data_IF_309724144030
#
_entry.id   IF_309724144030
#
_cell.length_a   1.000
_cell.length_b   1.000
_cell.length_c   1.000
_cell.angle_alpha   90.00
_cell.angle_beta   90.00
_cell.angle_gamma   90.00
#
_symmetry.space_group_name_H-M   'P 1'
#
loop_
_entity.id
_entity.type
_entity.pdbx_description
1 polymer ?
#
# COMPACT_ATOMS: atom_id res chain seq x y z
N UNK A 1 19.16 -15.86 -26.61
CA UNK A 1 20.28 -15.87 -28.01
C UNK A 1 21.13 -16.71 -27.86
N UNK A 2 22.38 -16.90 -27.00
CA UNK A 2 23.51 -17.37 -26.75
C UNK A 2 23.28 -19.21 -27.00
N UNK A 3 22.44 -18.97 -25.61
CA UNK A 3 21.79 -20.81 -25.41
C UNK A 3 21.15 -20.90 -27.35
N UNK A 4 20.28 -20.45 -27.99
CA UNK A 4 19.94 -20.60 -29.69
C UNK A 4 21.19 -20.51 -30.64
N UNK A 5 22.14 -19.74 -30.39
CA UNK A 5 23.30 -19.76 -31.83
C UNK A 5 24.17 -20.99 -31.45
N UNK A 6 24.94 -21.25 -29.76
CA UNK A 6 25.62 -21.89 -30.14
C UNK A 6 25.07 -23.29 -29.58
N UNK A 7 24.86 -24.52 -30.13
CA UNK A 7 24.73 -25.88 -29.91
C UNK A 7 25.73 -26.04 -29.27
N UNK A 8 25.57 -26.47 -27.79
CA UNK A 8 26.99 -26.98 -27.06
C UNK A 8 26.47 -26.18 -25.59
N UNK A 9 25.88 -24.83 -25.77
CA UNK A 9 25.77 -24.55 -24.09
C UNK A 9 25.01 -25.23 -23.39
N UNK A 10 25.09 -25.75 -22.47
CA UNK A 10 23.77 -26.20 -21.61
C UNK A 10 22.91 -25.50 -21.27
N UNK A 11 21.49 -25.92 -21.02
CA UNK A 11 20.71 -24.95 -20.58
C UNK A 11 20.67 -24.17 -19.23
N UNK A 12 21.60 -24.84 -18.98
CA UNK A 12 21.69 -24.33 -16.97
C UNK A 12 22.37 -23.24 -17.43
N UNK A 13 22.97 -22.74 -17.91
CA UNK A 13 23.44 -21.03 -18.39
C UNK A 13 22.28 -20.31 -18.48
N UNK A 14 20.88 -20.37 -18.41
CA UNK A 14 19.99 -19.37 -18.28
C UNK A 14 20.06 -19.20 -17.09
N UNK A 15 20.11 -20.48 -16.00
CA UNK A 15 20.01 -19.83 -14.15
C UNK A 15 21.24 -18.85 -14.16
N UNK A 16 22.06 -18.91 -13.99
CA UNK A 16 23.40 -18.27 -14.01
C UNK A 16 22.95 -16.84 -14.86
N UNK A 17 22.19 -16.30 -15.92
CA UNK A 17 22.31 -15.29 -16.79
C UNK A 17 21.14 -14.78 -15.64
N UNK A 18 20.18 -15.57 -15.01
CA UNK A 18 18.64 -14.82 -14.23
C UNK A 18 19.31 -14.46 -13.10
N UNK A 19 20.48 -15.47 -12.78
CA UNK A 19 20.97 -14.68 -11.11
C UNK A 19 21.79 -13.53 -11.10
N UNK A 20 22.48 -13.37 -12.59
CA UNK A 20 23.02 -11.74 -12.35
C UNK A 20 22.21 -10.51 -12.79
N UNK A 21 20.99 -10.67 -13.65
CA UNK A 21 19.75 -10.18 -13.49
C UNK A 21 19.23 -10.26 -11.88
N UNK A 22 18.68 -10.84 -11.40
CA UNK A 22 17.95 -11.02 -10.05
C UNK A 22 19.27 -10.01 -8.60
N UNK A 23 20.59 -10.32 -9.18
CA UNK A 23 21.60 -9.55 -8.19
C UNK A 23 21.50 -7.98 -8.22
N UNK A 24 21.14 -7.82 -9.67
CA UNK A 24 21.12 -6.25 -10.82
C UNK A 24 19.71 -5.91 -10.24
N UNK A 25 18.74 -6.37 -9.30
CA UNK A 25 17.23 -5.87 -8.56
C UNK A 25 16.24 -6.33 -9.59
N UNK A 26 16.20 -6.83 -10.99
CA UNK A 26 15.53 -7.17 -11.89
C UNK A 26 14.28 -6.01 -11.90
N UNK A 27 13.41 -6.63 -12.50
CA UNK A 27 12.41 -5.55 -12.34
C UNK A 27 12.03 -4.49 -11.59
N UNK A 28 11.87 -4.66 -10.03
CA UNK A 28 11.48 -4.16 -9.04
C UNK A 28 12.65 -3.60 -8.57
N UNK A 29 13.82 -3.69 -8.79
CA UNK A 29 15.09 -2.59 -8.29
C UNK A 29 15.17 -1.53 -9.63
N UNK A 30 14.83 -2.06 -10.94
CA UNK A 30 14.82 -1.00 -11.94
C UNK A 30 13.54 0.02 -11.48
N UNK A 31 12.37 -0.47 -11.21
CA UNK A 31 11.26 0.04 -11.06
C UNK A 31 11.45 0.92 -9.67
N UNK A 32 12.73 0.69 -8.66
CA UNK A 32 12.67 1.19 -7.66
C UNK A 32 13.39 2.64 -7.79
N UNK A 33 14.64 2.17 -8.79
CA UNK A 33 16.18 3.25 -9.17
C UNK A 33 15.05 4.16 -9.94
N UNK A 34 14.10 3.95 -10.98
CA UNK A 34 13.15 4.80 -11.85
C UNK A 34 12.42 6.09 -10.55
N UNK A 35 12.03 5.77 -9.59
CA UNK A 35 11.14 6.35 -8.31
C UNK A 35 11.88 7.31 -8.28
N UNK A 36 13.02 6.91 -7.35
CA UNK A 36 14.06 7.48 -6.93
C UNK A 36 14.44 8.52 -7.40
N UNK A 37 15.34 8.28 -8.92
CA UNK A 37 15.76 9.20 -10.00
C UNK A 37 14.74 10.38 -9.68
N UNK A 38 13.11 10.07 -10.61
CA UNK A 38 11.83 10.60 -10.81
C UNK A 38 11.92 11.72 -9.42
N UNK A 39 11.87 11.10 -8.33
CA UNK A 39 11.67 12.00 -6.89
C UNK A 39 12.73 12.77 -6.82
N UNK A 40 13.87 12.82 -7.26
CA UNK A 40 15.25 13.53 -7.11
C UNK A 40 15.06 14.88 -7.69
N UNK A 41 14.30 14.94 -8.95
CA UNK A 41 14.44 15.79 -10.17
C UNK A 41 13.10 16.53 -10.12
N UNK A 42 12.24 15.89 -9.49
CA UNK A 42 10.72 16.70 -9.14
C UNK A 42 10.39 17.60 -8.07
N UNK A 43 10.10 18.34 -8.69
CA UNK A 43 9.60 19.55 -6.96
C UNK A 43 8.52 19.04 -6.45
N UNK A 44 7.58 19.47 -5.36
CA UNK A 44 6.38 18.62 -4.55
C UNK A 44 5.79 18.35 -5.29
N UNK A 45 5.28 19.23 -6.02
CA UNK A 45 4.20 20.08 -6.77
C UNK A 45 4.33 19.05 -8.26
N UNK A 46 4.99 18.77 -8.75
CA UNK A 46 5.01 17.97 -10.13
C UNK A 46 5.37 16.61 -9.72
N UNK A 47 5.92 15.50 -9.00
CA UNK A 47 6.94 14.23 -8.20
C UNK A 47 4.93 13.34 -8.35
N UNK A 48 3.95 13.67 -8.16
CA UNK A 48 3.02 12.61 -7.89
C UNK A 48 2.82 12.94 -10.09
N UNK A 49 2.51 13.74 -10.44
CA UNK A 49 2.28 13.51 -12.15
C UNK A 49 3.59 12.75 -12.75
N UNK A 50 4.91 13.38 -12.34
CA UNK A 50 5.78 12.52 -12.76
C UNK A 50 5.86 10.75 -12.30
N UNK A 51 5.56 10.75 -11.44
CA UNK A 51 5.84 9.32 -10.73
C UNK A 51 4.54 8.37 -11.34
N UNK A 52 3.19 8.87 -11.43
CA UNK A 52 2.33 8.62 -12.13
C UNK A 52 2.47 7.74 -13.28
N UNK A 53 3.39 9.12 -14.51
CA UNK A 53 3.56 8.78 -16.16
C UNK A 53 4.11 7.30 -16.11
N UNK A 54 5.79 7.63 -15.36
CA UNK A 54 6.53 6.37 -15.39
C UNK A 54 5.52 5.22 -15.28
N UNK A 55 4.98 5.34 -14.26
CA UNK A 55 4.32 3.68 -13.53
C UNK A 55 3.53 3.57 -14.67
N UNK A 56 2.54 4.63 -15.29
CA UNK A 56 1.72 4.71 -16.50
C UNK A 56 2.46 4.21 -17.66
N UNK A 57 3.68 4.54 -18.46
CA UNK A 57 4.45 4.11 -19.36
C UNK A 57 5.04 2.51 -19.03
N UNK A 58 5.50 1.44 -18.04
CA UNK A 58 5.54 0.65 -17.50
C UNK A 58 4.31 -0.23 -17.89
N UNK A 59 3.21 -0.47 -17.00
CA UNK A 59 2.30 -1.13 -17.54
C UNK A 59 1.78 -1.14 -18.94
N UNK A 60 2.32 0.13 -19.80
CA UNK A 60 1.76 -0.29 -21.24
C UNK A 60 3.15 -0.73 -22.06
N UNK A 61 4.23 -1.18 -21.61
CA UNK A 61 5.25 -1.54 -22.07
C UNK A 61 5.33 -3.08 -22.14
N UNK A 62 4.38 -3.42 -21.29
CA UNK A 62 3.76 -5.10 -21.12
C UNK A 62 3.19 -5.84 -22.67
N UNK A 63 1.99 -5.01 -23.13
CA UNK A 63 1.58 -4.98 -23.51
C UNK A 63 1.73 -5.05 -25.51
N UNK A 64 2.21 -3.78 -25.09
CA UNK A 64 3.10 -3.41 -25.99
C UNK A 64 4.21 -4.27 -26.71
N UNK A 65 4.69 -4.53 -26.01
CA UNK A 65 6.19 -5.66 -25.91
C UNK A 65 5.68 -6.98 -26.35
N UNK A 66 4.41 -7.68 -25.66
CA UNK A 66 3.54 -9.12 -26.02
C UNK A 66 3.44 -8.73 -27.57
N UNK A 67 2.52 -7.38 -28.24
CA UNK A 67 2.02 -7.60 -29.30
C UNK A 67 2.78 -7.44 -30.13
N UNK A 68 4.15 -7.04 -30.20
CA UNK A 68 5.18 -6.58 -30.93
C UNK A 68 6.06 -7.97 -31.21
N UNK A 69 6.37 -8.93 -30.19
CA UNK A 69 6.78 -10.06 -30.16
C UNK A 69 6.13 -11.20 -30.97
N UNK A 70 4.27 -11.08 -30.72
CA UNK A 70 3.82 -11.72 -31.67
C UNK A 70 3.48 -11.44 -33.11
N UNK A 71 3.41 -10.23 -33.45
CA UNK A 71 3.98 -10.13 -35.01
C UNK A 71 4.91 -10.23 -35.36
N UNK A 72 6.11 -10.35 -34.72
CA UNK A 72 7.36 -10.75 -35.17
C UNK A 72 7.36 -12.53 -34.82
N UNK A 73 7.01 -12.85 -34.25
CA UNK A 73 6.53 -14.41 -34.37
C UNK A 73 5.69 -15.11 -35.62
N UNK A 74 5.01 -14.32 -35.71
CA UNK A 74 4.05 -14.96 -37.04
C UNK A 74 4.65 -14.70 -38.40
N UNK A 75 5.65 -13.84 -38.16
CA UNK A 75 6.17 -13.46 -39.84
C UNK A 75 7.63 -13.58 -39.48
N UNK A 76 8.48 -14.27 -38.47
CA UNK A 76 10.08 -14.46 -38.15
C UNK A 76 10.22 -15.86 -37.40
N UNK A 77 11.40 -15.78 -37.05
CA UNK A 77 11.77 -16.85 -36.18
C UNK A 77 11.79 -16.47 -34.70
N UNK A 78 12.40 -16.86 -34.39
CA UNK A 78 12.59 -17.30 -32.64
C UNK A 78 13.73 -15.82 -32.64
N UNK A 79 14.84 -15.83 -33.11
CA UNK A 79 16.41 -15.65 -33.16
C UNK A 79 16.24 -14.23 -33.54
N UNK A 80 14.94 -14.06 -34.54
CA UNK A 80 14.91 -12.36 -34.68
C UNK A 80 13.95 -11.68 -34.06
N UNK A 81 13.08 -12.49 -33.08
CA UNK A 81 12.66 -12.10 -31.96
C UNK A 81 13.66 -11.41 -30.60
N UNK A 82 14.36 -12.82 -30.42
CA UNK A 82 15.22 -12.16 -29.42
C UNK A 82 16.42 -11.31 -29.80
N UNK A 83 16.25 -11.04 -31.12
CA UNK A 83 17.62 -10.53 -31.30
C UNK A 83 17.10 -8.69 -31.51
N UNK A 84 15.66 -8.86 -31.82
CA UNK A 84 15.37 -7.46 -31.53
C UNK A 84 14.78 -6.78 -30.03
N UNK A 85 15.10 -7.58 -29.17
CA UNK A 85 14.96 -7.81 -27.43
C UNK A 85 16.46 -7.28 -27.28
N UNK A 86 16.97 -7.93 -27.87
CA UNK A 86 18.60 -7.22 -27.36
C UNK A 86 18.96 -6.13 -27.81
N UNK A 87 18.55 -5.33 -29.42
CA UNK A 87 18.74 -4.02 -29.85
C UNK A 87 18.12 -3.31 -28.83
N UNK A 88 16.61 -3.41 -28.42
CA UNK A 88 15.90 -2.57 -27.20
C UNK A 88 16.61 -2.29 -25.74
N UNK A 89 17.24 -3.72 -25.47
CA UNK A 89 18.44 -3.71 -24.66
C UNK A 89 19.24 -2.56 -24.80
N UNK A 90 20.09 -2.87 -25.53
CA UNK A 90 21.15 -1.82 -26.25
C UNK A 90 20.94 -0.51 -26.26
N UNK A 91 19.92 -0.45 -26.75
CA UNK A 91 19.31 0.95 -27.16
C UNK A 91 19.24 1.58 -25.94
N UNK A 92 18.66 0.75 -24.66
CA UNK A 92 18.06 1.40 -23.49
C UNK A 92 19.65 1.66 -22.48
N UNK A 93 20.24 0.97 -22.95
CA UNK A 93 21.61 1.00 -21.97
C UNK A 93 22.70 2.23 -22.32
N UNK A 94 22.40 2.69 -23.74
CA UNK A 94 23.05 3.79 -24.17
C UNK A 94 22.44 5.09 -24.06
N UNK A 95 20.91 4.65 -24.22
CA UNK A 95 20.48 5.96 -23.50
C UNK A 95 20.66 6.25 -21.83
N UNK A 96 20.95 5.37 -21.35
CA UNK A 96 20.60 5.38 -19.61
C UNK A 96 22.35 5.58 -19.29
N UNK A 97 22.92 5.39 -19.84
CA UNK A 97 24.49 6.04 -19.97
C UNK A 97 25.04 7.44 -20.52
N UNK A 98 24.47 7.50 -21.93
CA UNK A 98 24.46 9.02 -22.33
C UNK A 98 23.89 10.02 -22.02
N UNK A 99 22.46 9.64 -21.92
CA UNK A 99 21.63 11.38 -22.04
C UNK A 99 20.89 11.03 -20.19
N UNK A 100 21.01 9.97 -19.12
CA UNK A 100 20.71 9.91 -17.70
C UNK A 100 21.88 10.73 -16.92
N UNK A 101 21.72 11.67 -16.25
CA UNK A 101 22.98 12.53 -15.67
C UNK A 101 22.51 12.04 -14.33
N UNK A 102 23.22 11.77 -13.73
CA UNK A 102 23.65 11.32 -12.40
C UNK A 102 22.62 12.58 -11.10
N UNK A 103 21.64 12.05 -10.58
CA UNK A 103 20.95 12.78 -9.26
C UNK A 103 21.56 12.97 -8.42
N UNK A 104 22.37 11.89 -7.76
CA UNK A 104 22.42 12.14 -6.47
C UNK A 104 23.72 11.04 -6.11
N UNK A 105 25.12 11.61 -5.80
CA UNK A 105 26.55 11.10 -5.34
C UNK A 105 27.41 11.99 -5.37
N UNK A 106 28.69 11.30 -5.58
CA UNK A 106 29.78 12.28 -5.58
C UNK A 106 30.10 12.44 -7.25
N UNK A 107 29.25 12.08 -7.98
CA UNK A 107 29.11 12.00 -9.86
C UNK A 107 27.79 12.78 -10.11
N UNK A 108 27.21 13.30 -9.19
CA UNK A 108 25.97 14.18 -9.41
C UNK A 108 25.99 15.27 -9.93
N UNK A 109 25.57 15.55 -11.13
CA UNK A 109 25.19 17.21 -12.28
C UNK A 109 24.17 17.56 -12.07
N UNK A 110 23.05 16.80 -11.43
CA UNK A 110 21.73 17.39 -11.17
C UNK A 110 21.38 17.82 -10.15
N UNK A 111 22.30 16.82 -8.99
CA UNK A 111 22.26 17.38 -7.46
C UNK A 111 22.79 18.83 -7.00
N UNK A 112 23.69 18.71 -7.95
CA UNK A 112 24.55 20.17 -7.53
C UNK A 112 23.76 21.27 -8.21
N UNK A 113 22.77 21.41 -8.81
CA UNK A 113 22.11 22.37 -9.44
C UNK A 113 20.57 22.65 -8.32
N UNK A 114 20.20 21.69 -8.48
CA UNK A 114 19.15 22.04 -7.21
C UNK A 114 19.66 22.36 -5.72
N UNK A 115 20.94 22.15 -5.53
CA UNK A 115 21.75 22.55 -4.34
C UNK A 115 21.73 23.75 -4.43
N UNK A 116 22.51 24.73 -5.44
CA UNK A 116 22.64 25.86 -5.60
C UNK A 116 21.51 26.68 -5.46
N UNK A 117 20.31 26.17 -6.58
CA UNK A 117 19.12 26.59 -6.33
C UNK A 117 18.62 27.03 -5.13
N UNK A 118 18.36 26.03 -3.92
CA UNK A 118 17.85 25.97 -2.76
C UNK A 118 18.68 27.09 -1.82
N UNK A 119 20.11 26.95 -1.94
CA UNK A 119 21.55 27.56 -1.46
C UNK A 119 20.80 29.34 -1.58
N UNK A 120 20.38 29.87 -2.54
CA UNK A 120 19.69 31.08 -2.99
C UNK A 120 18.53 31.56 -2.25
N UNK A 121 17.68 30.68 -1.81
CA UNK A 121 16.07 31.18 -1.54
C UNK A 121 16.18 30.93 -0.07
N UNK A 122 17.36 30.31 1.18
CA UNK A 122 16.83 30.09 2.16
C UNK A 122 18.30 29.30 3.11
N UNK A 123 18.97 30.70 3.97
CA UNK A 123 19.73 30.32 4.73
C UNK A 123 19.49 29.28 5.73
N UNK A 124 19.99 28.24 5.97
CA UNK A 124 19.95 26.85 6.63
C UNK A 124 20.87 25.85 6.04
N UNK A 125 22.06 25.77 6.41
CA UNK A 125 23.25 24.88 6.39
C UNK A 125 22.68 23.62 7.33
N UNK A 126 21.91 23.05 6.32
CA UNK A 126 21.86 21.78 6.75
C UNK A 126 23.54 20.35 6.15
N UNK A 127 24.24 20.52 7.04
CA UNK A 127 25.67 20.20 6.93
C UNK A 127 25.35 18.22 6.60
N UNK A 128 24.70 18.11 5.11
CA UNK A 128 24.43 16.58 4.55
C UNK A 128 25.71 16.55 4.09
N UNK A 129 26.70 15.79 5.04
CA UNK A 129 27.66 14.73 4.58
C UNK A 129 28.28 14.64 2.94
N UNK A 130 29.07 14.79 2.61
CA UNK A 130 29.51 14.23 1.53
C UNK A 130 29.41 12.74 1.09
N UNK A 131 28.29 12.38 0.49
CA UNK A 131 28.34 11.05 0.39
C UNK A 131 29.30 10.49 -0.51
N UNK A 132 30.59 9.90 0.55
CA UNK A 132 31.58 9.14 -0.21
C UNK A 132 31.15 7.42 -0.64
N UNK A 133 31.56 7.30 -1.78
CA UNK A 133 31.62 5.91 -2.46
C UNK A 133 31.48 4.92 -0.90
N UNK A 134 32.18 4.54 0.31
CA UNK A 134 32.70 3.99 1.16
C UNK A 134 31.34 4.36 2.21
N UNK A 135 30.64 5.48 2.12
CA UNK A 135 29.67 5.40 2.96
C UNK A 135 28.25 5.10 2.55
N UNK A 136 28.11 4.97 0.76
CA UNK A 136 26.91 4.33 0.32
C UNK A 136 27.29 2.65 0.89
N UNK A 137 28.63 2.01 0.65
CA UNK A 137 29.20 0.77 0.72
C UNK A 137 28.24 0.28 2.30
N UNK A 138 28.58 1.21 3.35
CA UNK A 138 28.52 0.85 4.42
C UNK A 138 26.92 1.25 4.74
N UNK A 139 26.73 1.77 3.94
CA UNK A 139 24.72 1.99 4.24
C UNK A 139 24.24 0.79 3.57
N UNK A 140 24.85 0.01 2.78
CA UNK A 140 24.21 -0.70 2.04
C UNK A 140 24.51 -2.48 2.63
N UNK A 141 25.76 -2.50 2.99
CA UNK A 141 25.44 -3.31 4.37
C UNK A 141 25.15 -3.40 5.61
N UNK A 142 24.47 -2.19 5.92
CA UNK A 142 23.73 -2.38 7.30
C UNK A 142 22.85 -3.48 7.69
N UNK A 143 22.82 -4.17 7.38
CA UNK A 143 21.89 -5.72 7.72
C UNK A 143 20.61 -5.06 8.83
N UNK A 144 21.26 -4.02 10.17
CA UNK A 144 20.72 -3.83 10.76
C UNK A 144 19.07 -3.25 10.20
N UNK A 145 19.19 -2.51 9.27
CA UNK A 145 17.91 -2.03 8.64
C UNK A 145 16.98 -3.06 8.05
N UNK A 146 17.70 -3.63 7.72
CA UNK A 146 16.48 -4.79 7.15
C UNK A 146 15.86 -5.39 8.18
N UNK A 147 16.74 -6.00 9.10
CA UNK A 147 16.02 -6.80 10.10
C UNK A 147 15.21 -5.47 11.08
N UNK A 148 15.23 -4.24 11.50
CA UNK A 148 13.92 -3.32 11.37
C UNK A 148 13.22 -3.05 10.85
N UNK A 149 12.97 -3.47 9.76
CA UNK A 149 11.73 -3.23 8.41
C UNK A 149 11.17 -4.67 8.88
N UNK A 150 11.37 -5.71 9.26
CA UNK A 150 10.89 -7.10 9.71
C UNK A 150 10.28 -6.70 10.62
N UNK A 151 11.08 -6.89 11.54
CA UNK A 151 10.39 -6.65 13.34
C UNK A 151 8.96 -5.63 13.03
N UNK A 152 9.26 -4.61 12.50
CA UNK A 152 8.22 -3.54 12.09
C UNK A 152 6.56 -4.55 12.00
N UNK A 153 7.51 -5.26 10.89
CA UNK A 153 5.82 -6.15 10.75
C UNK A 153 4.88 -6.87 11.76
N UNK A 154 5.99 -7.14 12.52
CA UNK A 154 5.55 -7.77 14.42
C UNK A 154 5.44 -6.92 15.76
N UNK A 155 6.02 -5.71 15.15
CA UNK A 155 5.78 -4.63 16.59
C UNK A 155 4.29 -5.28 16.74
N UNK A 156 3.72 -4.77 18.29
CA UNK A 156 2.59 -4.49 19.07
C UNK A 156 2.21 -3.56 18.74
N UNK A 157 0.90 -3.38 18.41
CA UNK A 157 -0.46 -2.76 17.70
C UNK A 157 -1.41 -2.84 18.75
N UNK A 158 -1.94 -1.15 19.33
CA UNK A 158 -3.00 -1.44 19.93
C UNK A 158 -3.98 -2.05 19.11
N UNK A 159 -5.20 -2.76 19.64
CA UNK A 159 -6.39 -2.88 18.91
C UNK A 159 -6.10 -4.29 18.13
N UNK A 160 -7.13 -5.10 17.22
CA UNK A 160 -6.46 -5.64 16.30
C UNK A 160 -5.78 -5.46 14.87
N UNK A 161 -5.43 -4.35 14.93
CA UNK A 161 -4.91 -3.79 13.79
C UNK A 161 -3.05 -4.43 13.34
N UNK A 162 -2.52 -5.06 14.15
CA UNK A 162 -1.46 -6.28 14.11
C UNK A 162 -1.86 -7.33 12.89
N UNK A 163 -2.97 -7.79 13.68
CA UNK A 163 -3.38 -9.32 12.83
C UNK A 163 -3.99 -9.04 11.44
N UNK A 164 -4.69 -7.66 11.67
CA UNK A 164 -5.46 -7.02 10.14
C UNK A 164 -3.85 -6.52 9.07
N UNK A 165 -2.56 -6.04 9.81
CA UNK A 165 -1.50 -6.19 9.11
C UNK A 165 -1.16 -7.06 8.42
N UNK A 166 -0.99 -8.45 9.24
CA UNK A 166 -0.24 -9.64 9.21
C UNK A 166 -1.48 -10.36 8.08
N UNK A 167 -2.48 -10.45 8.22
CA UNK A 167 -3.55 -11.47 7.53
C UNK A 167 -3.40 -10.34 5.73
N UNK A 168 -3.33 -8.89 5.79
CA UNK A 168 -2.80 -8.44 4.40
C UNK A 168 -1.99 -8.77 4.20
N UNK A 169 -0.62 -9.12 4.79
CA UNK A 169 0.75 -9.29 4.00
C UNK A 169 0.51 -10.66 3.90
N UNK A 170 0.12 -11.66 4.32
CA UNK A 170 0.10 -13.30 3.64
C UNK A 170 -0.88 -13.01 2.85
N UNK A 171 -2.12 -12.59 2.58
CA UNK A 171 -3.01 -12.66 1.28
C UNK A 171 -2.53 -11.63 0.15
N UNK A 172 -1.46 -11.07 0.47
CA UNK A 172 -0.51 -10.65 -0.61
C UNK A 172 0.65 -11.72 -0.90
N UNK A 173 0.85 -11.93 -0.20
CA UNK A 173 2.25 -13.24 -0.20
C UNK A 173 1.43 -14.51 -1.11
N UNK A 174 -0.05 -14.63 -0.47
CA UNK A 174 -0.71 -15.69 -1.40
C UNK A 174 -1.44 -15.46 -3.10
N UNK A 175 -1.58 -13.69 -2.77
CA UNK A 175 -1.89 -13.49 -4.21
C UNK A 175 -1.14 -13.45 -5.30
N UNK A 176 0.35 -13.68 -4.86
CA UNK A 176 1.64 -13.70 -5.71
C UNK A 176 1.97 -15.28 -5.97
N UNK A 177 1.64 -16.28 -5.35
CA UNK A 177 1.51 -17.99 -5.60
C UNK A 177 0.63 -18.07 -6.35
N UNK A 178 -0.87 -17.33 -6.35
CA UNK A 178 -1.94 -18.05 -7.32
C UNK A 178 -2.13 -17.30 -8.41
N UNK A 179 -0.82 -17.11 -8.98
CA UNK A 179 -0.59 -16.87 -10.75
C UNK A 179 -0.77 -17.55 -11.70
N UNK A 180 -0.25 -18.77 -11.81
CA UNK A 180 -0.74 -20.08 -12.79
C UNK A 180 0.43 -19.86 -13.51
N UNK A 181 0.85 -20.41 -13.42
CA UNK A 181 2.54 -20.07 -13.38
C UNK A 181 2.55 -21.08 -15.03
N UNK A 182 2.14 -22.10 -15.16
CA UNK A 182 2.14 -23.05 -16.33
C UNK A 182 1.34 -22.81 -17.21
N UNK A 183 0.33 -21.53 -17.33
CA UNK A 183 -0.52 -21.66 -18.32
C UNK A 183 -0.23 -21.43 -19.52
N UNK A 184 0.79 -21.43 -20.11
CA UNK A 184 1.43 -21.88 -21.32
C UNK A 184 1.74 -22.91 -21.62
N UNK A 185 2.23 -23.65 -21.10
CA UNK A 185 2.70 -25.56 -20.93
C UNK A 185 1.00 -25.63 -20.91
N UNK A 186 0.01 -25.34 -20.30
CA UNK A 186 -1.18 -25.69 -20.70
C UNK A 186 -1.85 -25.51 -22.07
N UNK A 187 -1.79 -24.35 -22.54
CA UNK A 187 -2.61 -23.96 -23.42
C UNK A 187 -1.58 -24.91 -24.80
N UNK A 188 -0.32 -25.13 -24.76
CA UNK A 188 0.01 -26.30 -25.43
C UNK A 188 -0.27 -27.84 -25.90
N UNK A 189 -0.67 -28.36 -24.30
CA UNK A 189 -1.17 -29.84 -24.26
C UNK A 189 -2.61 -29.58 -24.09
N UNK A 190 -3.20 -28.56 -24.12
CA UNK A 190 -4.63 -28.95 -24.21
C UNK A 190 -5.38 -28.32 -25.49
N UNK A 191 -4.69 -27.05 -26.00
CA UNK A 191 -5.78 -25.87 -27.61
C UNK A 191 -4.47 -26.26 -28.02
N UNK A 192 -3.27 -27.11 -27.97
CA UNK A 192 -2.22 -27.35 -29.60
C UNK A 192 -1.53 -25.16 -29.72
N UNK A 193 -2.03 -24.30 -28.88
CA UNK A 193 -1.74 -23.04 -29.36
C UNK A 193 -0.24 -23.23 -29.36
N UNK A 194 0.52 -21.61 -30.39
CA UNK A 194 1.62 -22.02 -30.54
C UNK A 194 2.21 -20.70 -29.93
N UNK A 195 3.16 -20.26 -29.73
CA UNK A 195 3.70 -19.17 -28.93
C UNK A 195 3.02 -17.72 -29.56
N UNK A 196 2.83 -17.80 -30.65
CA UNK A 196 1.82 -16.67 -31.39
C UNK A 196 0.66 -16.52 -30.80
N UNK A 197 -0.19 -17.58 -30.27
CA UNK A 197 -1.30 -17.50 -30.32
C UNK A 197 -1.73 -17.61 -29.17
N UNK A 198 -0.80 -17.76 -27.43
CA UNK A 198 -0.74 -17.27 -26.46
C UNK A 198 -0.13 -16.06 -26.44
N UNK A 199 0.62 -15.80 -27.07
CA UNK A 199 1.01 -13.64 -27.08
C UNK A 199 -0.27 -12.81 -27.29
N UNK A 200 -1.00 -13.34 -28.13
CA UNK A 200 -2.25 -13.05 -28.62
C UNK A 200 -3.20 -12.76 -27.70
N UNK A 201 -3.33 -13.95 -26.86
CA UNK A 201 -4.02 -13.93 -25.51
C UNK A 201 -3.57 -13.26 -24.40
N UNK A 202 -2.46 -13.74 -24.11
CA UNK A 202 -1.77 -12.85 -22.74
C UNK A 202 -2.23 -11.20 -23.14
N UNK A 203 -1.84 -10.65 -24.39
CA UNK A 203 -2.21 -9.12 -24.58
C UNK A 203 -3.58 -8.82 -24.53
N UNK A 204 -4.16 -9.46 -25.21
CA UNK A 204 -5.53 -8.95 -25.08
C UNK A 204 -5.93 -9.73 -23.90
N UNK A 205 -6.11 -9.95 -22.90
CA UNK A 205 -5.82 -10.49 -21.18
C UNK A 205 -5.48 -9.15 -20.50
N UNK A 206 -4.13 -8.74 -20.81
CA UNK A 206 -3.51 -7.38 -19.79
C UNK A 206 -4.32 -6.37 -20.82
N UNK A 207 -4.62 -6.13 -21.84
CA UNK A 207 -5.50 -4.66 -22.42
C UNK A 207 -6.64 -4.70 -21.32
N UNK A 208 -7.34 -6.14 -21.77
CA UNK A 208 -8.71 -5.98 -20.59
C UNK A 208 -8.63 -5.53 -19.35
N UNK A 209 -7.64 -6.21 -18.47
CA UNK A 209 -7.57 -5.93 -16.81
C UNK A 209 -6.75 -4.81 -16.62
N UNK A 210 -6.02 -3.92 -17.84
CA UNK A 210 -5.49 -2.77 -17.79
C UNK A 210 -6.58 -1.53 -17.76
N UNK A 211 -7.94 -1.41 -18.96
CA UNK A 211 -8.43 -1.06 -19.31
C UNK A 211 -9.61 -0.85 -18.13
N UNK A 212 -9.99 -2.19 -17.56
CA UNK A 212 -10.71 -2.20 -16.02
C UNK A 212 -9.97 -1.17 -15.07
N UNK A 213 -8.46 -1.35 -15.17
CA UNK A 213 -8.32 -0.73 -13.40
C UNK A 213 -8.31 0.88 -13.89
N UNK A 214 -8.34 1.15 -14.78
CA UNK A 214 -8.64 2.32 -14.98
C UNK A 214 -9.86 2.90 -15.41
N UNK A 215 -10.66 2.68 -15.72
CA UNK A 215 -11.94 2.99 -15.91
C UNK A 215 -12.67 2.37 -14.27
N UNK A 216 -12.83 0.88 -14.51
CA UNK A 216 -13.88 0.41 -13.18
C UNK A 216 -13.35 0.81 -11.50
N UNK A 217 -11.36 0.41 -11.59
CA UNK A 217 -11.81 0.77 -10.17
C UNK A 217 -12.03 2.11 -9.65
N UNK A 218 -11.37 2.87 -10.10
CA UNK A 218 -12.08 4.57 -9.88
C UNK A 218 -13.53 4.90 -9.75
N UNK A 219 -14.37 4.34 -10.71
CA UNK A 219 -15.66 3.96 -10.36
C UNK A 219 -15.91 3.77 -9.26
N UNK A 220 -15.42 2.23 -9.21
CA UNK A 220 -15.65 1.63 -7.50
C UNK A 220 -15.41 2.32 -6.20
N UNK A 221 -14.00 3.01 -6.50
CA UNK A 221 -13.85 3.82 -5.62
C UNK A 221 -14.41 5.05 -4.66
N UNK A 222 -14.50 5.97 -6.04
CA UNK A 222 -15.25 7.35 -5.98
C UNK A 222 -16.81 7.01 -6.04
N UNK A 223 -17.58 6.67 -6.99
CA UNK A 223 -18.73 6.33 -7.19
C UNK A 223 -19.27 5.46 -5.97
N UNK A 224 -19.11 4.74 -5.61
CA UNK A 224 -19.43 3.65 -4.56
C UNK A 224 -19.01 3.48 -3.17
N UNK A 225 -17.82 4.55 -3.30
CA UNK A 225 -17.32 4.71 -2.07
C UNK A 225 -16.85 3.31 -1.18
N UNK A 226 -15.69 2.17 -1.85
CA UNK A 226 -15.94 1.23 -1.72
C UNK A 226 -14.62 1.33 -1.05
N UNK A 227 -14.78 0.62 0.17
CA UNK A 227 -13.46 0.34 1.14
C UNK A 227 -12.05 -0.70 0.30
N UNK A 228 -10.96 -0.47 0.98
CA UNK A 228 -10.47 -1.72 0.79
C UNK A 228 -10.44 -2.45 1.02
N UNK A 229 -11.38 -3.36 1.89
CA UNK A 229 -11.84 -4.32 2.18
C UNK A 229 -12.54 -4.91 0.82
N UNK A 230 -14.10 -4.01 0.20
CA UNK A 230 -14.73 -4.54 -0.66
C UNK A 230 -13.75 -4.28 -1.98
N UNK A 231 -12.87 -3.90 -2.38
CA UNK A 231 -12.10 -3.88 -3.63
C UNK A 231 -10.98 -4.95 -3.39
N UNK A 232 -10.63 -5.46 -2.38
CA UNK A 232 -10.03 -6.76 -2.37
C UNK A 232 -10.86 -8.27 -2.13
N UNK A 233 -12.29 -8.09 -2.18
CA UNK A 233 -13.23 -9.09 -2.19
C UNK A 233 -13.18 -9.18 -3.66
N UNK A 234 -14.08 -8.30 -3.88
CA UNK A 234 -14.26 -8.04 -5.50
C UNK A 234 -13.43 -8.56 -6.69
N UNK A 235 -12.29 -8.09 -6.13
CA UNK A 235 -10.89 -8.71 -7.10
C UNK A 235 -10.36 -9.98 -7.01
N UNK A 236 -10.48 -10.04 -5.66
CA UNK A 236 -10.57 -11.77 -5.10
C UNK A 236 -11.65 -12.69 -6.31
N UNK A 237 -12.65 -12.42 -6.28
CA UNK A 237 -13.75 -13.15 -6.66
C UNK A 237 -13.43 -13.37 -8.03
N UNK A 238 -13.10 -12.12 -8.68
CA UNK A 238 -12.62 -11.92 -10.52
C UNK A 238 -11.71 -12.55 -10.46
N UNK A 239 -10.52 -12.60 -10.21
CA UNK A 239 -9.45 -13.45 -10.26
C UNK A 239 -9.35 -14.97 -9.85
N UNK A 240 -10.88 -15.32 -8.69
CA UNK A 240 -10.93 -16.62 -8.96
C UNK A 240 -11.76 -17.53 -9.34
N UNK A 241 -13.03 -16.44 -10.61
CA UNK A 241 -13.71 -16.50 -11.56
C UNK A 241 -13.05 -16.75 -12.80
N UNK A 242 -12.10 -16.36 -12.59
CA UNK A 242 -11.24 -16.20 -14.12
C UNK A 242 -10.69 -17.54 -13.98
N UNK A 243 -9.76 -18.37 -12.85
CA UNK A 243 -9.03 -19.44 -12.98
C UNK A 243 -10.25 -20.61 -12.95
N UNK A 244 -10.90 -20.63 -12.15
CA UNK A 244 -12.15 -21.71 -12.47
C UNK A 244 -12.66 -21.65 -13.64
N UNK A 245 -12.83 -20.42 -14.81
CA UNK A 245 -12.85 -20.61 -16.14
C UNK A 245 -12.13 -21.90 -16.69
N UNK A 246 -10.49 -21.07 -16.21
CA UNK A 246 -9.55 -21.61 -17.12
C UNK A 246 -9.71 -23.69 -16.90
N UNK A 247 -9.71 -23.62 -15.88
CA UNK A 247 -9.92 -24.90 -15.50
C UNK A 247 -11.33 -26.04 -15.89
N UNK A 248 -12.40 -25.05 -16.79
CA UNK A 248 -13.52 -25.72 -17.51
C UNK A 248 -12.84 -26.06 -18.47
N UNK A 249 -11.61 -25.68 -19.06
CA UNK A 249 -11.33 -25.92 -20.74
C UNK A 249 -10.60 -27.15 -21.03
N UNK A 250 -11.27 -28.12 -21.02
CA UNK A 250 -10.69 -29.57 -21.13
C UNK A 250 -10.66 -30.02 -22.64
N UNK A 251 -11.02 -28.99 -23.87
CA UNK A 251 -10.92 -29.76 -25.17
C UNK A 251 -10.54 -28.32 -26.24
N UNK A 252 -9.60 -28.33 -27.48
CA UNK A 252 -9.67 -27.25 -28.08
C UNK A 252 -11.01 -26.67 -28.39
N UNK A 253 -11.90 -27.32 -28.79
CA UNK A 253 -13.42 -26.90 -28.70
C UNK A 253 -13.94 -25.70 -27.73
N UNK A 254 -13.24 -26.03 -26.44
CA UNK A 254 -13.73 -24.92 -25.39
C UNK A 254 -12.20 -23.83 -25.84
N UNK A 255 -12.20 -23.34 -26.59
CA UNK A 255 -10.77 -22.19 -26.50
C UNK A 255 -11.72 -21.61 -26.65
N UNK A 256 -12.71 -20.72 -26.77
CA UNK A 256 -13.48 -19.76 -26.75
C UNK A 256 -13.25 -19.34 -24.93
N UNK A 257 -13.51 -20.39 -24.19
CA UNK A 257 -13.44 -19.63 -22.61
C UNK A 257 -12.41 -18.90 -22.48
N UNK A 258 -11.06 -19.46 -23.17
CA UNK A 258 -10.03 -18.73 -22.36
C UNK A 258 -10.08 -17.26 -23.04
N UNK A 259 -10.51 -17.20 -23.94
CA UNK A 259 -11.26 -15.63 -24.51
C UNK A 259 -12.21 -14.60 -23.70
N UNK A 260 -13.21 -15.70 -23.47
CA UNK A 260 -13.97 -15.19 -22.36
C UNK A 260 -13.28 -14.68 -20.58
N UNK A 261 -13.01 -15.85 -20.49
CA UNK A 261 -12.04 -16.04 -19.02
C UNK A 261 -11.59 -14.59 -18.52
N UNK A 262 -10.58 -13.59 -19.48
CA UNK A 262 -10.16 -12.30 -19.05
C UNK A 262 -11.21 -11.42 -18.59
N UNK A 263 -12.33 -11.64 -19.46
CA UNK A 263 -13.66 -10.74 -19.10
C UNK A 263 -13.93 -10.90 -17.72
N UNK A 264 -14.72 -11.69 -16.93
CA UNK A 264 -14.60 -12.35 -15.82
C UNK A 264 -13.47 -11.61 -14.71
N UNK A 265 -12.21 -11.66 -15.27
CA UNK A 265 -10.81 -11.40 -14.26
C UNK A 265 -10.53 -10.16 -14.17
N UNK A 266 -11.81 -9.32 -15.20
CA UNK A 266 -11.05 -7.52 -15.05
C UNK A 266 -10.77 -6.76 -14.42
N UNK A 267 -11.34 -7.05 -13.02
CA UNK A 267 -11.39 -6.69 -11.92
C UNK A 267 -10.36 -7.13 -10.87
N UNK A 268 -9.52 -8.17 -11.23
CA UNK A 268 -8.46 -9.11 -10.76
C UNK A 268 -7.34 -7.63 -9.95
N UNK A 269 -7.00 -6.77 -10.94
CA UNK A 269 -6.09 -5.14 -10.20
C UNK A 269 -6.67 -4.16 -9.06
N UNK A 270 -8.54 -4.83 -8.46
CA UNK A 270 -8.88 -4.16 -7.83
C UNK A 270 -8.24 -4.98 -6.48
N UNK A 271 -7.19 -5.87 -6.33
CA UNK A 271 -7.12 -6.47 -5.28
C UNK A 271 -5.62 -5.50 -4.69
N UNK A 272 -5.40 -4.15 -5.31
CA UNK A 272 -4.24 -2.89 -5.31
C UNK A 272 -4.59 -2.74 -3.22
N UNK A 273 -5.50 -3.08 -2.79
CA UNK A 273 -6.39 -3.10 -1.67
C UNK A 273 -5.68 -3.50 -0.43
N UNK A 274 -4.64 -4.84 -1.01
CA UNK A 274 -3.63 -5.68 -0.14
C UNK A 274 -2.92 -5.23 0.09
N UNK A 275 -2.19 -4.07 -1.33
CA UNK A 275 -0.94 -2.95 -0.81
C UNK A 275 -1.27 -1.51 -0.05
N UNK A 276 -2.79 -0.87 0.03
CA UNK A 276 -2.48 0.12 0.12
C UNK A 276 -3.45 0.10 1.73
N UNK A 277 -4.22 -1.24 2.00
CA UNK A 277 -4.26 -0.99 3.43
C UNK A 277 -3.40 -1.35 4.73
N UNK A 278 -2.45 -1.64 4.28
CA UNK A 278 -1.20 -2.07 5.38
C UNK A 278 -0.79 -0.76 5.86
N UNK A 279 -0.29 0.06 4.37
CA UNK A 279 0.20 1.14 4.81
C UNK A 279 -0.81 2.46 5.51
N UNK A 280 -2.32 2.03 5.71
CA UNK A 280 -3.01 3.26 6.54
C UNK A 280 -3.60 3.22 7.70
N UNK A 281 -2.91 1.69 7.83
CA UNK A 281 -2.93 1.17 9.76
C UNK A 281 -1.53 1.77 10.19
N UNK A 282 -0.62 2.18 9.52
CA UNK A 282 0.66 2.61 10.00
C UNK A 282 0.55 3.56 9.85
N UNK A 283 1.64 4.24 11.09
CA UNK A 283 2.50 5.53 10.82
C UNK A 283 2.91 6.10 9.91
N UNK A 284 3.42 7.15 9.05
CA UNK A 284 4.16 7.77 8.34
C UNK A 284 5.76 7.50 8.85
N UNK A 285 5.92 7.36 9.76
CA UNK A 285 7.45 6.50 9.95
C UNK A 285 8.02 5.35 9.94
N UNK A 286 6.50 4.46 9.67
CA UNK A 286 6.84 2.71 9.43
C UNK A 286 6.44 2.49 8.32
N UNK A 287 5.45 3.27 7.43
CA UNK A 287 5.08 3.08 5.75
C UNK A 287 6.15 2.67 5.27
N UNK A 288 7.41 3.36 4.83
CA UNK A 288 8.23 2.94 4.11
C UNK A 288 8.51 1.24 4.79
N UNK A 289 9.40 0.98 6.07
CA UNK A 289 9.78 -0.28 6.50
C UNK A 289 8.55 -1.56 6.23
N UNK A 290 7.46 -1.10 6.16
CA UNK A 290 6.66 -2.37 6.13
C UNK A 290 5.72 -2.13 4.60
N UNK A 291 6.09 -1.47 3.47
CA UNK A 291 6.42 -1.59 2.11
C UNK A 291 7.13 -2.34 1.91
N UNK A 292 8.53 -2.14 2.42
CA UNK A 292 9.66 -2.48 2.10
C UNK A 292 9.82 -3.99 2.16
N UNK A 293 9.40 -4.55 3.50
CA UNK A 293 9.42 -5.77 4.00
C UNK A 293 8.21 -6.85 3.12
N UNK A 294 7.33 -5.81 3.03
CA UNK A 294 5.72 -6.94 2.32
C UNK A 294 6.62 -6.94 0.49
N UNK A 295 7.51 -5.92 0.56
CA UNK A 295 7.88 -6.13 -0.85
C UNK A 295 9.12 -7.14 -1.30
N UNK A 296 10.19 -7.57 -0.11
CA UNK A 296 10.53 -8.42 0.12
C UNK A 296 9.70 -9.73 0.25
N UNK A 297 8.87 -9.81 1.05
CA UNK A 297 7.98 -11.53 1.11
C UNK A 297 7.05 -11.71 -0.13
N UNK A 298 6.66 -11.07 -0.72
CA UNK A 298 5.90 -10.95 -2.06
C UNK A 298 6.93 -11.26 -3.14
N UNK A 299 8.32 -10.79 -3.13
CA UNK A 299 9.32 -11.18 -4.01
C UNK A 299 9.96 -12.72 -3.84
N UNK A 300 9.52 -13.35 -2.89
CA UNK A 300 9.86 -14.80 -2.81
C UNK A 300 8.88 -15.64 -3.08
N UNK A 301 7.93 -14.92 -3.72
CA UNK A 301 6.45 -15.91 -3.60
C UNK A 301 6.11 -16.22 -4.99
N UNK A 302 7.02 -16.05 -6.24
CA UNK A 302 7.35 -16.47 -7.32
C UNK A 302 8.21 -18.03 -7.24
N UNK A 303 9.08 -18.13 -6.96
CA UNK A 303 10.28 -19.13 -6.44
C UNK A 303 9.10 -20.40 -5.77
N UNK A 304 7.79 -20.06 -4.50
CA UNK A 304 7.37 -21.65 -4.12
C UNK A 304 6.58 -21.34 -4.92
N UNK A 305 5.74 -20.41 -5.59
CA UNK A 305 5.09 -20.73 -6.97
C UNK A 305 4.85 -21.85 -7.96
N UNK A 306 6.37 -21.81 -8.67
CA UNK A 306 7.00 -22.26 -9.52
C UNK A 306 6.90 -23.85 -8.86
N UNK A 307 7.78 -24.18 -7.55
CA UNK A 307 7.53 -25.10 -7.18
C UNK A 307 6.49 -26.12 -6.34
N UNK A 308 5.33 -25.27 -6.11
CA UNK A 308 3.86 -25.79 -6.02
C UNK A 308 3.51 -26.19 -7.25
N UNK A 309 3.75 -25.35 -8.36
CA UNK A 309 2.88 -25.19 -9.38
C UNK A 309 3.69 -26.83 -10.55
N UNK A 310 4.80 -26.85 -10.28
CA UNK A 310 5.39 -27.95 -10.70
C UNK A 310 5.38 -29.05 -10.25
N UNK A 311 5.11 -29.47 -8.71
CA UNK A 311 4.71 -30.39 -8.77
C UNK A 311 3.01 -31.16 -9.13
N UNK A 312 2.39 -30.10 -8.67
CA UNK A 312 1.19 -30.39 -9.34
C UNK A 312 0.52 -30.37 -10.78
N UNK A 313 1.41 -29.63 -11.80
CA UNK A 313 1.33 -29.84 -13.11
C UNK A 313 1.99 -30.97 -13.41
N UNK A 314 3.11 -31.77 -13.03
CA UNK A 314 4.07 -33.17 -13.25
C UNK A 314 2.83 -34.44 -12.89
N UNK A 315 2.42 -34.10 -11.39
CA UNK A 315 1.35 -35.29 -11.07
C UNK A 315 -0.18 -34.85 -11.58
N UNK A 316 -0.79 -34.25 -12.58
CA UNK A 316 -2.08 -33.78 -13.13
C UNK A 316 -1.85 -33.85 -14.37
N UNK A 317 -1.03 -33.34 -15.47
CA UNK A 317 -0.76 -32.93 -16.90
C UNK A 317 -1.74 -34.53 -17.52
N UNK A 318 -1.34 -35.62 -16.98
CA UNK A 318 -1.76 -36.63 -17.89
C UNK A 318 -3.10 -36.89 -18.07
N UNK A 319 -3.95 -36.10 -16.76
CA UNK A 319 -5.65 -36.85 -16.62
C UNK A 319 -6.21 -35.46 -16.24
N UNK A 320 -5.40 -34.33 -15.89
CA UNK A 320 -6.13 -32.94 -15.52
C UNK A 320 -5.12 -31.85 -15.40
N UNK A 321 -5.01 -31.06 -16.81
CA UNK A 321 -3.68 -30.28 -16.61
C UNK A 321 -4.51 -28.79 -16.32
N UNK A 322 -5.61 -28.71 -16.29
CA UNK A 322 -6.33 -27.68 -15.34
C UNK A 322 -6.33 -27.38 -13.84
N UNK A 323 -5.98 -28.66 -13.24
CA UNK A 323 -5.71 -28.72 -11.63
C UNK A 323 -4.85 -27.50 -11.20
N UNK A 324 -3.59 -26.72 -11.87
CA UNK A 324 -3.16 -25.67 -11.81
C UNK A 324 -4.18 -24.53 -11.23
N UNK A 325 -5.20 -24.25 -12.28
CA UNK A 325 -5.90 -23.17 -12.24
C UNK A 325 -7.00 -23.17 -10.93
N UNK A 326 -7.41 -24.48 -10.50
CA UNK A 326 -8.36 -24.93 -8.95
C UNK A 326 -7.34 -24.24 -8.49
N UNK A 327 -6.51 -24.69 -8.12
CA UNK A 327 -5.65 -24.33 -7.13
C UNK A 327 -5.19 -22.65 -6.93
N UNK A 328 -5.09 -21.92 -7.88
CA UNK A 328 -4.93 -20.77 -7.86
C UNK A 328 -6.15 -20.05 -7.61
N UNK A 329 -7.44 -20.67 -7.98
CA UNK A 329 -9.02 -20.33 -7.40
C UNK A 329 -9.28 -20.42 -6.35
N UNK A 330 -9.32 -21.42 -6.17
CA UNK A 330 -9.19 -21.88 -4.41
C UNK A 330 -8.58 -20.78 -3.46
N UNK A 331 -7.36 -20.74 -3.85
CA UNK A 331 -6.38 -19.45 -3.12
C UNK A 331 -7.30 -18.27 -3.29
N UNK A 332 -7.11 -17.27 -4.10
CA UNK A 332 -8.00 -16.37 -4.29
C UNK A 332 -9.89 -15.82 -3.48
N UNK A 333 -10.17 -17.40 -3.93
CA UNK A 333 -11.50 -17.52 -3.10
C UNK A 333 -11.50 -17.66 -1.40
N UNK A 334 -10.58 -17.97 -1.00
CA UNK A 334 -9.77 -18.18 0.20
C UNK A 334 -9.65 -16.55 0.68
N UNK A 335 -8.85 -15.76 0.22
CA UNK A 335 -8.56 -14.22 0.06
C UNK A 335 -9.73 -13.76 0.06
N UNK A 336 -10.96 -14.21 -0.43
CA UNK A 336 -11.81 -13.31 -0.73
C UNK A 336 -12.85 -13.59 0.74
N UNK A 337 -12.81 -14.89 1.20
CA UNK A 337 -13.60 -15.33 2.15
C UNK A 337 -12.75 -14.92 3.25
N UNK A 338 -11.71 -14.67 3.81
CA UNK A 338 -10.69 -13.78 4.60
C UNK A 338 -11.44 -12.52 5.07
N UNK A 339 -11.26 -12.13 3.94
CA UNK A 339 -11.77 -10.18 3.41
C UNK A 339 -13.00 -10.28 4.06
N UNK A 340 -13.89 -10.92 3.29
CA UNK A 340 -15.80 -10.61 3.86
C UNK A 340 -15.69 -10.87 5.13
N UNK A 341 -15.32 -12.21 5.66
CA UNK A 341 -15.14 -12.31 7.60
C UNK A 341 -14.84 -10.97 7.97
N UNK A 342 -13.68 -10.30 7.85
CA UNK A 342 -13.24 -9.07 8.39
C UNK A 342 -13.70 -8.17 8.44
N UNK A 343 -14.93 -7.91 6.56
CA UNK A 343 -15.07 -6.67 6.72
C UNK A 343 -16.67 -7.17 7.48
N UNK A 344 -17.14 -7.91 7.33
CA UNK A 344 -18.61 -8.40 8.46
C UNK A 344 -18.23 -7.83 9.90
N UNK A 345 -16.70 -8.80 10.31
CA UNK A 345 -16.48 -8.25 12.04
C UNK A 345 -16.25 -6.64 12.05
N UNK A 346 -16.11 -6.21 11.21
CA UNK A 346 -15.76 -4.53 10.83
C UNK A 346 -17.11 -3.90 10.95
N UNK A 347 -18.26 -4.25 10.25
CA UNK A 347 -19.13 -3.85 10.66
C UNK A 347 -20.25 -3.63 11.49
N UNK A 348 -19.86 -4.85 12.28
CA UNK A 348 -21.02 -5.14 13.57
C UNK A 348 -20.08 -4.49 14.70
N UNK A 349 -18.44 -4.52 14.68
CA UNK A 349 -18.20 -3.18 15.90
C UNK A 349 -18.69 -1.93 15.50
N UNK A 350 -18.52 -1.50 13.94
CA UNK A 350 -19.00 -0.52 13.80
C UNK A 350 -20.69 0.27 14.00
N UNK A 351 -21.11 -0.96 14.19
CA UNK A 351 -22.77 -0.95 14.60
C UNK A 351 -23.21 -1.13 16.35
N UNK A 352 -22.24 -1.75 16.84
CA UNK A 352 -21.90 -1.66 18.58
C UNK A 352 -21.27 -0.12 18.82
N UNK A 353 -20.71 0.37 18.43
CA UNK A 353 -19.80 1.36 18.13
C UNK A 353 -21.13 2.70 18.77
N UNK A 354 -21.86 3.12 17.89
CA UNK A 354 -22.75 3.64 16.81
C UNK A 354 -24.06 4.03 18.00
N UNK A 355 -24.51 2.19 18.55
CA UNK A 355 -25.01 2.00 19.67
C UNK A 355 -25.03 2.45 20.71
N UNK A 356 -23.90 2.49 21.24
CA UNK A 356 -23.00 3.08 22.34
C UNK A 356 -22.93 4.58 22.21
N UNK A 357 -22.76 5.22 21.31
CA UNK A 357 -22.43 6.60 21.84
C UNK A 357 -24.55 7.37 21.45
N UNK A 358 -25.31 6.45 20.90
CA UNK A 358 -26.52 6.81 20.88
C UNK A 358 -27.14 6.88 22.40
N UNK A 359 -26.99 5.63 23.31
CA UNK A 359 -27.27 5.49 24.70
C UNK A 359 -26.70 6.67 25.28
N UNK A 360 -25.45 7.22 24.81
CA UNK A 360 -24.98 8.06 25.43
C UNK A 360 -25.53 9.60 25.38
N UNK A 361 -25.87 9.76 24.51
CA UNK A 361 -26.56 11.38 23.76
C UNK A 361 -27.78 11.34 24.19
N UNK A 362 -28.83 10.55 24.76
CA UNK A 362 -29.93 10.57 25.17
C UNK A 362 -30.19 11.42 26.39
N UNK A 363 -31.10 12.71 26.63
CA UNK A 363 -31.40 13.08 27.53
C UNK A 363 -31.97 12.33 28.79
N UNK A 364 -31.21 12.72 29.76
CA UNK A 364 -31.69 12.22 31.19
C UNK A 364 -32.62 12.21 31.56
N UNK A 365 -33.91 12.01 31.51
CA UNK A 365 -35.06 12.36 31.78
C UNK A 365 -35.87 11.92 32.05
N UNK A 366 -35.60 10.07 31.55
CA UNK A 366 -36.76 8.85 31.65
C UNK A 366 -35.20 7.68 32.05
N UNK A 367 -34.42 7.76 33.07
CA UNK A 367 -33.91 6.68 33.63
C UNK A 367 -34.27 6.56 35.08
N UNK A 368 -35.32 5.15 34.66
CA UNK A 368 -35.59 4.57 36.37
C UNK A 368 -34.62 3.81 36.83
N UNK A 369 -33.82 3.81 37.89
CA UNK A 369 -32.45 3.22 38.07
C UNK A 369 -32.66 1.27 37.90
N UNK A 370 -32.10 0.99 37.20
CA UNK A 370 -31.93 -0.64 36.97
C UNK A 370 -30.42 -0.47 37.44
N UNK A 371 -30.17 -0.89 38.75
CA UNK A 371 -29.03 -1.32 39.17
C UNK A 371 -28.85 -2.32 38.39
N UNK A 372 -28.09 -2.22 37.24
CA UNK A 372 -27.41 -3.94 36.94
C UNK A 372 -25.93 -3.42 37.30
N UNK A 373 -24.87 -4.21 38.32
CA UNK A 373 -23.87 -4.50 38.77
C UNK A 373 -23.28 -4.81 37.59
N UNK A 374 -22.47 -3.79 36.86
CA UNK A 374 -21.47 -3.62 35.66
C UNK A 374 -19.90 -4.44 37.08
N UNK A 375 -19.91 -6.00 36.82
CA UNK A 375 -18.74 -6.17 37.46
C UNK A 375 -17.30 -5.74 36.32
N UNK A 376 -16.12 -5.29 36.81
CA UNK A 376 -15.16 -4.74 36.36
C UNK A 376 -14.58 -5.56 35.07
N UNK A 377 -14.84 -5.72 34.69
CA UNK A 377 -13.91 -6.42 33.08
C UNK A 377 -12.37 -5.43 33.27
N UNK A 378 -11.55 -6.23 33.91
CA UNK A 378 -10.06 -6.21 33.90
C UNK A 378 -9.58 -6.21 32.53
N UNK A 379 -9.37 -5.31 31.62
CA UNK A 379 -8.22 -5.29 31.03
C UNK A 379 -7.97 -4.19 30.00
N UNK A 380 -7.20 -3.19 30.42
CA UNK A 380 -7.21 -1.88 29.36
C UNK A 380 -7.15 -1.60 27.92
N UNK A 381 -8.13 -1.63 27.48
CA UNK A 381 -8.15 -0.92 25.93
C UNK A 381 -8.82 0.65 25.88
N UNK A 382 -8.03 1.27 25.13
CA UNK A 382 -8.11 2.22 24.87
C UNK A 382 -7.55 2.56 23.39
N UNK A 383 -7.79 3.30 22.70
CA UNK A 383 -7.46 3.88 21.12
C UNK A 383 -8.66 4.49 20.71
N UNK A 384 -7.44 5.74 20.53
CA UNK A 384 -8.39 7.12 20.06
C UNK A 384 -9.12 7.09 18.86
N UNK A 385 -10.49 6.76 18.64
CA UNK A 385 -11.54 7.37 17.42
C UNK A 385 -11.00 8.55 17.25
N UNK A 386 -10.85 9.56 16.08
CA UNK A 386 -10.28 10.43 15.48
C UNK A 386 -11.67 10.33 14.97
N UNK A 387 -12.74 11.39 15.77
CA UNK A 387 -13.88 11.64 15.08
C UNK A 387 -13.90 12.90 14.46
N UNK A 388 -13.71 12.84 12.87
CA UNK A 388 -14.11 14.39 12.60
C UNK A 388 -15.98 14.74 12.47
N UNK A 389 -15.81 15.30 13.29
CA UNK A 389 -17.50 15.72 13.27
C UNK A 389 -17.48 16.92 12.34
N UNK A 390 -18.50 17.33 12.01
CA UNK A 390 -18.84 18.01 11.09
C UNK A 390 -19.72 19.50 11.75
N UNK A 391 -19.10 20.50 11.79
CA UNK A 391 -19.68 21.57 12.79
C UNK A 391 -20.43 22.63 11.50
N UNK A 392 -21.83 22.15 11.80
CA UNK A 392 -22.93 22.80 11.61
C UNK A 392 -23.87 22.76 12.45
N UNK A 393 -24.54 22.25 13.75
CA UNK A 393 -25.18 22.21 14.93
C UNK A 393 -25.11 22.73 15.76
N UNK A 394 -23.86 23.06 16.68
CA UNK A 394 -23.64 23.55 17.78
C UNK A 394 -24.71 24.72 18.56
N UNK A 395 -24.73 25.87 17.60
CA UNK A 395 -25.41 26.99 17.99
C UNK A 395 -26.95 26.68 18.46
N UNK A 396 -27.62 25.99 18.00
CA UNK A 396 -28.91 26.22 18.54
C UNK A 396 -28.57 25.37 19.74
N UNK A 397 -28.24 24.47 20.19
CA UNK A 397 -28.54 23.28 21.29
C UNK A 397 -28.07 24.46 22.97
N UNK A 398 -26.78 25.08 22.74
CA UNK A 398 -26.03 25.91 24.12
C UNK A 398 -27.28 26.94 24.08
N UNK A 399 -28.04 27.97 23.25
CA UNK A 399 -28.41 29.18 24.09
C UNK A 399 -30.12 28.58 24.84
N UNK A 400 -30.27 27.40 25.19
CA UNK A 400 -31.81 26.53 26.11
C UNK A 400 -31.01 26.33 27.00
N UNK A 401 -30.00 26.19 27.45
CA UNK A 401 -29.92 25.45 28.88
C UNK A 401 -29.27 26.13 30.12
N UNK A 402 -29.09 27.50 29.59
CA UNK A 402 -28.57 28.61 30.80
C UNK A 402 -29.77 29.63 31.20
N UNK A 403 -30.86 28.65 31.60
CA UNK A 403 -31.87 29.91 32.31
C UNK A 403 -32.74 28.34 32.85
N UNK A 404 -32.18 27.91 34.32
CA UNK A 404 -32.43 27.95 36.09
C UNK A 404 -31.75 27.43 37.13
N UNK A 405 -31.84 28.17 37.93
CA UNK A 405 -31.69 28.53 39.08
C UNK A 405 -30.65 27.65 40.33
N UNK A 406 -29.96 28.11 40.89
CA UNK A 406 -29.86 28.26 42.08
C UNK A 406 -30.28 26.57 42.78
N UNK A 407 -29.29 26.25 43.46
CA UNK A 407 -29.76 25.48 44.42
C UNK A 407 -28.45 24.66 45.46
N UNK A 408 -27.96 25.11 47.03
CA UNK A 408 -26.57 24.71 47.28
C UNK A 408 -26.48 23.45 47.45
N UNK A 409 -25.38 23.06 47.96
CA UNK A 409 -24.14 22.21 49.04
C UNK A 409 -24.47 20.45 49.04
N UNK A 410 -23.71 20.31 49.57
CA UNK A 410 -22.17 20.13 49.64
C UNK A 410 -21.36 18.35 50.46
N UNK A 411 -19.95 18.63 49.96
CA UNK A 411 -19.24 17.70 50.69
C UNK A 411 -18.34 16.71 50.10
N UNK A 412 -17.27 16.88 50.41
CA UNK A 412 -16.21 15.49 50.66
C UNK A 412 -14.98 14.83 50.00
N UNK A 413 -13.92 14.63 49.17
CA UNK A 413 -12.64 15.11 49.82
C UNK A 413 -11.45 14.80 49.48
N UNK A 414 -10.08 15.58 48.98
CA UNK A 414 -8.88 15.42 48.27
C UNK A 414 -8.29 14.41 49.37
N UNK A 415 -6.83 13.98 49.16
CA UNK A 415 -6.35 13.88 47.77
C UNK A 415 -5.50 12.33 48.21
N UNK A 416 -4.58 12.27 46.92
CA UNK A 416 -3.06 11.44 46.62
C UNK A 416 -2.35 11.74 45.89
N UNK A 417 -1.51 12.64 45.82
CA UNK A 417 -0.50 12.79 45.04
C UNK A 417 0.71 11.50 45.23
N UNK A 418 1.62 11.40 44.08
CA UNK A 418 2.98 11.04 43.68
C UNK A 418 3.92 11.93 42.64
N UNK A 419 4.64 12.14 43.29
CA UNK A 419 5.61 13.01 42.87
C UNK A 419 6.66 12.48 42.13
N UNK A 420 7.90 12.75 40.78
CA UNK A 420 9.23 12.29 40.09
C UNK A 420 9.64 13.89 40.00
N UNK A 421 10.36 14.80 40.68
CA UNK A 421 11.25 15.83 39.79
C UNK A 421 12.41 15.19 38.59
N UNK A 422 12.76 16.32 37.76
CA UNK A 422 13.69 16.76 37.58
C UNK A 422 13.92 17.34 35.77
N UNK A 423 13.39 18.72 36.09
CA UNK A 423 14.50 19.95 35.61
C UNK A 423 14.40 19.97 34.23
N UNK A 424 14.31 20.86 33.10
CA UNK A 424 14.56 22.35 32.74
C UNK A 424 15.54 22.35 31.59
N UNK A 425 15.08 22.72 30.31
CA UNK A 425 15.43 23.44 29.41
C UNK A 425 14.68 24.24 28.48
N UNK A 426 14.20 25.28 28.65
CA UNK A 426 13.98 26.60 28.01
C UNK A 426 13.59 26.31 26.25
N UNK A 427 12.36 25.92 25.75
CA UNK A 427 12.50 27.06 24.22
C UNK A 427 11.46 28.19 23.93
N UNK A 428 12.33 28.89 23.57
CA UNK A 428 12.04 29.73 22.47
C UNK A 428 11.06 29.23 21.62
N UNK A 429 10.69 30.30 20.38
CA UNK A 429 9.58 30.03 19.56
C UNK A 429 8.42 29.28 19.94
N UNK A 430 7.29 29.99 20.02
CA UNK A 430 5.99 29.17 19.52
C UNK A 430 5.77 29.91 18.47
N UNK A 431 5.32 29.08 17.69
CA UNK A 431 3.86 29.44 16.36
C UNK A 431 2.88 29.97 16.84
N UNK A 432 2.24 30.60 15.55
CA UNK A 432 0.95 31.19 15.60
C UNK A 432 -0.48 30.63 16.25
N UNK A 433 -0.22 29.52 16.73
CA UNK A 433 -1.50 28.57 16.29
C UNK A 433 -1.55 27.96 17.76
N UNK A 434 -0.65 28.38 18.89
CA UNK A 434 -0.78 27.94 20.51
C UNK A 434 -0.31 29.10 21.36
N UNK A 435 -1.22 29.60 22.32
CA UNK A 435 -1.43 30.02 23.62
C UNK A 435 -1.25 29.42 24.67
N UNK A 436 -0.19 29.84 25.29
CA UNK A 436 0.05 29.42 26.76
C UNK A 436 0.18 29.78 27.92
N UNK A 437 -0.92 29.69 28.70
CA UNK A 437 -1.63 30.84 29.87
C UNK A 437 -0.16 29.79 31.09
N UNK A 438 0.21 30.31 31.77
CA UNK A 438 0.54 30.17 33.26
C UNK A 438 0.88 30.92 34.21
N UNK A 439 0.16 30.36 35.52
CA UNK A 439 0.37 31.06 36.65
C UNK A 439 1.01 30.08 37.80
N UNK A 440 2.06 30.51 38.49
CA UNK A 440 2.86 29.61 39.37
C UNK A 440 1.59 29.00 40.31
N UNK A 441 1.94 27.40 40.18
CA UNK A 441 1.43 26.32 41.09
C UNK A 441 0.06 25.89 40.40
N UNK A 442 0.01 25.33 39.20
CA UNK A 442 -1.11 24.66 38.59
C UNK A 442 -0.82 24.22 37.74
N UNK A 443 -1.91 23.12 37.09
CA UNK A 443 -1.21 22.24 35.89
C UNK A 443 -1.40 23.45 34.77
N UNK A 444 -0.59 23.17 33.59
CA UNK A 444 -0.69 24.03 32.02
C UNK A 444 -1.92 23.14 31.08
N UNK A 445 -2.56 24.66 30.74
CA UNK A 445 -3.46 23.86 29.75
C UNK A 445 -3.09 24.65 28.72
N UNK A 446 -2.92 24.05 27.70
CA UNK A 446 -2.48 23.80 26.04
C UNK A 446 -3.77 24.06 25.45
N UNK A 447 -3.75 25.05 24.34
CA UNK A 447 -5.38 25.30 23.83
C UNK A 447 -4.61 25.70 22.50
N UNK A 448 -5.28 24.14 21.64
CA UNK A 448 -4.26 24.25 20.46
C UNK A 448 -5.66 24.60 19.24
N UNK A 449 -5.66 25.38 18.33
CA UNK A 449 -6.70 25.42 17.54
C UNK A 449 -5.95 25.15 15.86
N UNK A 450 -7.06 24.62 14.77
CA UNK A 450 -7.05 23.95 14.06
C UNK A 450 -6.71 24.62 12.71
N UNK A 451 -7.09 25.97 12.66
CA UNK A 451 -6.51 27.10 11.90
C UNK A 451 -5.81 28.18 12.73
N UNK A 452 -5.61 29.17 11.54
CA UNK A 452 -4.79 30.29 11.89
C UNK A 452 -5.94 31.63 12.79
N UNK A 453 -5.62 32.00 13.95
CA UNK A 453 -6.65 32.95 14.62
C UNK A 453 -6.58 34.06 14.07
N UNK A 454 -7.87 34.96 13.71
CA UNK A 454 -7.86 36.64 13.64
C UNK A 454 -7.62 37.10 14.85
N UNK A 455 -6.90 38.52 14.48
CA UNK A 455 -6.89 39.05 15.89
C UNK A 455 -8.07 39.96 17.00
N UNK A 456 -9.44 39.70 16.34
CA UNK A 456 -10.39 40.27 17.13
C UNK A 456 -10.86 38.35 18.25
N UNK A 457 -10.40 37.09 17.69
CA UNK A 457 -10.59 36.21 18.14
C UNK A 457 -9.41 35.79 19.28
N UNK A 458 -8.29 36.71 19.14
CA UNK A 458 -7.42 36.73 20.16
C UNK A 458 -7.88 37.41 21.18
N UNK A 459 -8.19 38.79 20.91
CA UNK A 459 -8.44 39.87 21.97
C UNK A 459 -9.57 39.00 22.45
N UNK A 460 -10.80 38.38 22.31
CA UNK A 460 -11.62 37.50 22.89
C UNK A 460 -11.46 36.37 23.51
N UNK A 461 -10.41 35.77 23.33
CA UNK A 461 -9.88 34.51 24.49
C UNK A 461 -9.02 35.30 25.37
N UNK A 462 -8.26 36.50 25.22
CA UNK A 462 -8.18 37.28 26.57
C UNK A 462 -8.82 37.63 27.42
N UNK A 463 -9.96 38.27 26.59
CA UNK A 463 -10.75 38.42 27.95
C UNK A 463 -12.08 37.02 28.36
N UNK A 464 -11.82 36.12 27.72
CA UNK A 464 -12.41 34.80 28.64
C UNK A 464 -11.65 34.62 29.37
N UNK A 465 -9.94 34.32 29.77
CA UNK A 465 -9.13 34.19 30.63
C UNK A 465 -9.52 35.23 31.37
N UNK A 466 -10.07 36.38 31.89
CA UNK A 466 -10.21 37.18 32.99
C UNK A 466 -11.14 36.87 33.49
N UNK A 467 -12.33 36.28 32.71
CA UNK A 467 -13.91 36.52 32.97
C UNK A 467 -14.48 35.15 33.67
N UNK A 468 -13.34 33.98 33.59
CA UNK A 468 -13.49 32.90 34.37
C UNK A 468 -12.68 32.68 36.01
N UNK A 469 -12.31 34.26 36.43
CA UNK A 469 -11.97 33.74 37.44
C UNK A 469 -12.62 34.74 38.70
N UNK A 470 -13.62 34.02 39.09
CA UNK A 470 -14.40 34.31 40.15
C UNK A 470 -15.60 33.08 40.45
#
# INVERSE_FOLDING_TARGET
LLVYLVPGIPLEFVYFVSFIMSFGGGNTGLMSIAFSYCSDISTEENRTFKISTINSLWYLGGPMGTALIAVVLRHSTYLTALSLMLVFYVFATIYIIFFIKESNGPFAVVGNIVKSETEAVGGSRVSKEDVTIGSMAKAFVNWRRVVESFQSLFKRREGNDRAVLLISVVCNMARRVARGFFIYMFTRTVLYWDATDYSYWTTYKILVTALASLFLVPVLTKSFKASDYVLIIIGSVSSALEFTSYALVLSPSDSVVMWVAPCLGMLTNAQIGLRSLPTKIVGPDEKGRITAATGALTGLMPMVGYAVYAAIYYDTVVYFPGAQFLFGGAINFAIAALFLVMYIALRVRRGEVVDIEEQITLPSDTARPAVRTITPLKRGFSLPVRVTTNTTNLSKVVAKTLRNRNSLCPACSSPKLIYSEEDDKRCKDASPTECLCTKKGHPRIVVSYSNPLTDEEIKKSEALCDNNIN
#
